data_IF_245219959631
#
_entry.id   IF_245219959631
#
_cell.length_a   1.000
_cell.length_b   1.000
_cell.length_c   1.000
_cell.angle_alpha   90.00
_cell.angle_beta   90.00
_cell.angle_gamma   90.00
#
_symmetry.space_group_name_H-M   'P 1'
#
loop_
_entity.id
_entity.type
_entity.pdbx_description
1 polymer ?
#
# COMPACT_ATOMS: atom_id res chain seq x y z
N UNK A 1 15.56 1.42 18.89
CA UNK A 1 16.37 3.00 19.41
C UNK A 1 15.62 3.40 20.70
N UNK A 2 14.40 3.10 20.79
CA UNK A 2 13.82 3.39 22.05
C UNK A 2 13.34 5.07 22.00
N UNK A 3 12.98 5.50 20.67
CA UNK A 3 12.78 6.39 20.11
C UNK A 3 10.63 6.32 20.31
N UNK A 4 10.37 7.54 20.60
CA UNK A 4 8.98 7.61 20.46
C UNK A 4 8.44 7.71 18.84
N UNK A 5 9.00 7.46 18.32
CA UNK A 5 8.88 7.27 16.36
C UNK A 5 8.86 5.78 16.38
N UNK A 6 7.93 4.88 15.76
CA UNK A 6 7.95 3.79 15.12
C UNK A 6 9.30 3.63 14.16
N UNK A 7 10.22 2.92 14.34
CA UNK A 7 11.18 2.33 13.16
C UNK A 7 10.58 1.67 12.17
N UNK A 8 9.60 1.18 12.32
CA UNK A 8 9.52 0.09 11.33
C UNK A 8 7.38 -0.26 11.38
N UNK A 9 6.67 0.38 10.57
CA UNK A 9 5.33 0.13 11.04
C UNK A 9 5.13 -0.78 9.79
N UNK A 10 4.43 -2.48 10.24
CA UNK A 10 4.07 -3.21 9.11
C UNK A 10 2.40 -3.43 9.48
N UNK A 11 1.34 -2.77 8.37
CA UNK A 11 -0.12 -3.19 8.79
C UNK A 11 -0.39 -4.24 7.55
N UNK A 12 -0.75 -5.24 7.90
CA UNK A 12 -1.69 -6.40 7.59
C UNK A 12 -2.97 -6.28 7.01
N UNK A 13 -3.33 -6.23 5.95
CA UNK A 13 -5.03 -5.90 5.64
C UNK A 13 -5.26 -7.63 5.40
N UNK A 14 -6.72 -7.44 6.19
CA UNK A 14 -7.85 -8.29 6.12
C UNK A 14 -7.92 -8.92 4.80
N UNK A 15 -8.02 -8.48 3.82
CA UNK A 15 -7.55 -8.91 2.26
C UNK A 15 -6.79 -9.84 1.79
N UNK A 16 -5.45 -9.43 2.38
CA UNK A 16 -4.17 -9.90 1.69
C UNK A 16 -4.13 -11.18 2.20
N UNK A 17 -4.73 -12.26 3.16
CA UNK A 17 -4.87 -13.12 3.58
C UNK A 17 -5.65 -13.95 2.49
N UNK A 18 -6.65 -13.37 1.65
CA UNK A 18 -7.80 -13.70 0.46
C UNK A 18 -7.03 -13.90 -0.59
N UNK A 19 -6.37 -12.89 -1.16
CA UNK A 19 -5.66 -12.25 -1.92
C UNK A 19 -4.96 -13.58 -2.76
N UNK A 20 -4.22 -14.79 -1.74
CA UNK A 20 -3.52 -15.53 -2.29
C UNK A 20 -4.70 -16.62 -2.77
N UNK A 21 -5.45 -17.34 -2.27
CA UNK A 21 -6.38 -18.04 -2.54
C UNK A 21 -6.55 -18.13 -3.83
N UNK A 22 -7.31 -16.77 -4.28
CA UNK A 22 -7.54 -16.14 -6.02
C UNK A 22 -6.71 -17.18 -6.58
N UNK A 23 -5.59 -17.36 -6.57
CA UNK A 23 -4.73 -18.01 -7.60
C UNK A 23 -4.88 -19.41 -7.39
N UNK A 24 -5.09 -19.72 -6.55
CA UNK A 24 -5.72 -21.63 -6.41
C UNK A 24 -7.04 -21.84 -6.85
N UNK A 25 -8.32 -21.07 -6.41
CA UNK A 25 -9.63 -20.93 -7.02
C UNK A 25 -9.63 -20.79 -8.11
N UNK A 26 -9.23 -19.84 -8.66
CA UNK A 26 -9.03 -19.21 -10.60
C UNK A 26 -9.41 -20.56 -11.13
N UNK A 27 -8.12 -21.71 -11.24
CA UNK A 27 -7.74 -22.49 -11.80
C UNK A 27 -8.83 -23.53 -11.98
N UNK A 28 -9.32 -23.50 -13.35
CA UNK A 28 -10.34 -24.55 -13.67
C UNK A 28 -11.72 -24.35 -13.65
N UNK A 29 -12.03 -22.60 -13.39
CA UNK A 29 -13.24 -22.26 -13.09
C UNK A 29 -13.42 -21.48 -14.31
N UNK A 30 -14.21 -20.50 -15.47
CA UNK A 30 -14.01 -20.01 -16.60
C UNK A 30 -14.23 -18.68 -16.26
N UNK A 31 -13.60 -17.97 -17.18
CA UNK A 31 -13.39 -15.86 -17.21
C UNK A 31 -14.38 -15.55 -16.39
N UNK A 32 -15.81 -15.83 -16.90
CA UNK A 32 -17.08 -15.59 -16.37
C UNK A 32 -17.42 -15.46 -14.72
N UNK A 33 -16.61 -16.36 -13.83
CA UNK A 33 -16.89 -16.68 -12.70
C UNK A 33 -16.27 -15.70 -12.02
N UNK A 34 -14.87 -14.97 -12.32
CA UNK A 34 -13.67 -14.23 -11.80
C UNK A 34 -14.25 -13.22 -11.10
N UNK A 35 -15.74 -12.67 -11.24
CA UNK A 35 -15.77 -11.29 -10.58
C UNK A 35 -16.70 -11.69 -9.75
N UNK A 36 -17.38 -13.08 -9.41
CA UNK A 36 -18.13 -13.60 -8.42
C UNK A 36 -16.99 -13.89 -7.31
N UNK A 37 -15.85 -14.57 -7.73
CA UNK A 37 -15.00 -14.83 -6.98
C UNK A 37 -14.05 -13.76 -5.68
N UNK A 38 -14.33 -12.66 -6.74
CA UNK A 38 -13.84 -11.58 -6.44
C UNK A 38 -14.29 -10.60 -5.39
N UNK A 39 -15.64 -10.46 -5.61
CA UNK A 39 -17.07 -10.04 -4.80
C UNK A 39 -17.07 -10.80 -3.42
N UNK A 40 -16.57 -11.69 -3.41
CA UNK A 40 -16.02 -12.51 -2.20
C UNK A 40 -15.49 -13.01 -1.26
N UNK A 41 -14.35 -12.29 -1.81
CA UNK A 41 -13.11 -11.82 -1.36
C UNK A 41 -13.00 -10.72 -0.65
N UNK A 42 -13.65 -9.52 -0.85
CA UNK A 42 -13.89 -8.45 -1.05
C UNK A 42 -12.12 -7.70 -0.98
N UNK A 43 -11.55 -6.97 -2.41
CA UNK A 43 -10.61 -6.67 -2.19
C UNK A 43 -10.52 -5.46 -1.50
N UNK A 44 -10.18 -5.26 -1.12
CA UNK A 44 -9.57 -3.82 -0.86
C UNK A 44 -8.61 -2.91 -1.05
N UNK A 45 -8.40 -2.73 -2.89
CA UNK A 45 -7.44 -2.05 -3.28
C UNK A 45 -6.91 -0.57 -2.57
N UNK A 46 -7.52 -0.07 -1.84
CA UNK A 46 -6.68 1.20 -1.11
C UNK A 46 -6.35 0.62 0.17
N UNK A 47 -6.40 -0.63 0.49
CA UNK A 47 -5.58 -0.78 2.14
C UNK A 47 -4.37 -1.84 1.91
N UNK A 48 -4.66 -2.71 0.21
CA UNK A 48 -3.93 -3.38 0.27
C UNK A 48 -2.63 -2.39 -0.77
N UNK A 49 -3.13 -1.59 -1.69
CA UNK A 49 -2.33 -0.63 -2.62
C UNK A 49 -1.08 0.32 -1.50
N UNK A 50 -0.02 0.34 -2.26
CA UNK A 50 1.07 1.10 -1.39
C UNK A 50 1.15 2.47 -2.53
N UNK A 51 0.36 2.88 -2.98
CA UNK A 51 0.45 4.01 -4.27
C UNK A 51 0.43 4.98 -3.68
N UNK A 52 1.63 6.20 -3.65
CA UNK A 52 1.11 7.52 -2.68
C UNK A 52 1.60 8.56 -4.09
N UNK A 53 0.64 9.65 -4.05
CA UNK A 53 0.58 10.76 -4.50
C UNK A 53 0.83 11.78 -3.98
N UNK A 54 1.92 12.99 -4.25
CA UNK A 54 2.20 14.19 -3.77
C UNK A 54 1.35 15.06 -4.50
N UNK A 55 1.27 16.24 -3.50
CA UNK A 55 0.45 17.80 -3.93
C UNK A 55 1.54 18.75 -3.72
N UNK A 56 2.39 19.00 -4.68
CA UNK A 56 3.42 20.26 -4.81
C UNK A 56 3.09 21.68 -4.12
N UNK A 57 3.41 22.31 -3.28
CA UNK A 57 2.66 23.50 -3.64
C UNK A 57 2.34 24.22 -4.78
N UNK A 58 3.14 24.03 -6.02
CA UNK A 58 2.79 24.45 -7.51
C UNK A 58 1.46 24.07 -7.88
N UNK A 59 0.59 23.08 -7.28
CA UNK A 59 -0.33 22.53 -7.62
C UNK A 59 -0.42 21.13 -7.97
N UNK A 60 1.23 20.75 -8.86
CA UNK A 60 1.64 19.88 -9.83
C UNK A 60 1.20 18.19 -8.76
N UNK A 61 0.68 17.56 -9.37
CA UNK A 61 0.30 16.07 -8.07
C UNK A 61 1.31 15.12 -9.41
N UNK A 62 2.32 14.40 -8.49
CA UNK A 62 2.93 13.88 -8.96
C UNK A 62 2.75 11.96 -8.18
N UNK A 63 2.65 11.05 -9.43
CA UNK A 63 2.92 9.53 -8.34
C UNK A 63 4.65 9.30 -8.03
N UNK A 64 4.67 9.01 -6.51
CA UNK A 64 5.60 8.68 -6.29
C UNK A 64 6.17 7.27 -5.70
N UNK A 65 6.83 6.54 -6.22
CA UNK A 65 7.27 5.50 -5.40
C UNK A 65 7.69 5.43 -4.22
N UNK A 66 7.83 4.29 -3.23
CA UNK A 66 7.76 3.83 -1.98
C UNK A 66 9.58 4.79 -1.56
N UNK A 67 10.14 4.26 -2.65
CA UNK A 67 11.59 5.09 -2.16
C UNK A 67 11.89 6.42 -2.14
N UNK A 68 11.11 6.71 -3.19
CA UNK A 68 11.19 8.77 -2.92
C UNK A 68 10.45 8.76 -1.95
N UNK A 69 8.96 8.23 -1.69
CA UNK A 69 8.32 8.70 -0.11
C UNK A 69 9.48 8.56 0.70
N UNK A 70 9.99 7.22 1.01
CA UNK A 70 10.64 7.14 1.93
C UNK A 70 12.17 8.19 2.33
N UNK A 71 12.75 8.56 0.72
CA UNK A 71 13.81 9.63 1.06
C UNK A 71 13.14 10.35 1.00
N UNK A 72 12.16 11.26 0.81
CA UNK A 72 11.68 12.44 1.77
C UNK A 72 10.81 12.42 3.14
N UNK A 73 10.36 11.44 3.48
CA UNK A 73 10.38 11.47 4.51
C UNK A 73 11.77 11.47 5.64
N UNK A 74 12.69 10.64 5.50
CA UNK A 74 14.12 10.59 5.90
C UNK A 74 14.80 12.29 5.64
N UNK A 75 14.82 13.01 4.28
CA UNK A 75 14.97 14.30 4.21
C UNK A 75 14.40 15.31 5.23
N UNK A 76 12.72 14.99 5.34
CA UNK A 76 11.76 16.31 6.29
C UNK A 76 12.05 15.90 7.56
N UNK A 77 12.72 14.87 7.97
CA UNK A 77 12.77 14.97 9.84
C UNK A 77 14.10 15.22 10.23
N UNK A 78 15.28 15.19 9.13
CA UNK A 78 16.56 15.70 9.20
C UNK A 78 16.31 17.05 9.13
N UNK A 79 15.96 17.79 8.54
CA UNK A 79 15.73 18.79 8.42
C UNK A 79 15.05 19.84 9.28
N UNK A 80 13.73 18.85 9.92
CA UNK A 80 12.79 19.16 11.47
C UNK A 80 13.47 19.42 12.60
N UNK A 81 14.78 18.76 12.58
CA UNK A 81 15.81 18.76 13.76
C UNK A 81 15.50 17.60 14.75
N UNK A 82 16.31 16.10 13.93
CA UNK A 82 16.61 15.13 14.81
C UNK A 82 16.90 15.56 15.75
N UNK A 83 16.34 15.81 16.88
CA UNK A 83 17.24 14.76 18.02
C UNK A 83 17.21 13.33 18.14
#
# INVERSE_FOLDING_TARGET
DGSDMPARVKARTPSLCNWATISDVAIGHKLADMPMLLVGIDPCFSCNDRSVTVTQPSGQREHWTWEQVRRFGIEYYQRQGGQ
#
